data_IF_870073255791
#
_entry.id   IF_870073255791
#
_cell.length_a   1.000
_cell.length_b   1.000
_cell.length_c   1.000
_cell.angle_alpha   90.00
_cell.angle_beta   90.00
_cell.angle_gamma   90.00
#
_symmetry.space_group_name_H-M   'P 1'
#
loop_
_entity.id
_entity.type
_entity.pdbx_description
1 polymer ?
#
# COMPACT_ATOMS: atom_id res chain seq x y z
N UNK A 1 -9.95 -30.61 7.03
CA UNK A 1 -10.79 -30.19 8.35
C UNK A 1 -9.55 -29.79 9.25
N UNK A 2 -8.62 -30.90 9.59
CA UNK A 2 -7.93 -30.65 10.81
C UNK A 2 -7.33 -29.00 10.86
N UNK A 3 -6.75 -28.83 9.44
CA UNK A 3 -5.58 -27.28 9.44
C UNK A 3 -6.61 -26.40 9.41
N UNK A 4 -7.91 -26.38 8.97
CA UNK A 4 -8.47 -24.98 8.88
C UNK A 4 -9.67 -24.99 10.49
N UNK A 5 -9.29 -26.25 11.41
CA UNK A 5 -9.65 -25.88 12.80
C UNK A 5 -8.50 -25.18 13.61
N UNK A 6 -7.53 -25.45 13.19
CA UNK A 6 -6.48 -25.33 13.77
C UNK A 6 -6.10 -23.52 13.30
N UNK A 7 -6.07 -23.11 12.23
CA UNK A 7 -6.31 -21.65 12.05
C UNK A 7 -7.59 -21.04 12.90
N UNK A 8 -8.66 -21.38 13.00
CA UNK A 8 -9.61 -20.94 13.73
C UNK A 8 -9.11 -20.65 15.20
N UNK A 9 -8.49 -21.76 15.49
CA UNK A 9 -8.28 -22.14 17.27
C UNK A 9 -7.20 -20.83 17.43
N UNK A 10 -5.62 -20.54 16.42
CA UNK A 10 -5.42 -19.39 16.45
C UNK A 10 -5.73 -18.13 16.37
N UNK A 11 -6.84 -17.94 15.75
CA UNK A 11 -7.24 -16.74 15.60
C UNK A 11 -7.33 -15.83 16.77
N UNK A 12 -8.52 -17.36 17.08
CA UNK A 12 -9.09 -16.66 18.56
C UNK A 12 -8.20 -16.73 20.04
N UNK A 13 -7.19 -17.06 19.88
CA UNK A 13 -6.49 -17.22 20.69
C UNK A 13 -4.95 -15.99 20.88
N UNK A 14 -5.30 -15.17 20.11
CA UNK A 14 -4.33 -14.01 19.65
C UNK A 14 -4.30 -12.70 19.04
N UNK A 15 -5.82 -12.22 19.00
CA UNK A 15 -6.50 -11.20 18.42
C UNK A 15 -5.19 -10.33 17.97
N UNK A 16 -4.74 -9.70 18.88
CA UNK A 16 -3.86 -8.59 18.64
C UNK A 16 -2.56 -8.96 17.62
N UNK A 17 -2.07 -9.49 17.60
CA UNK A 17 -1.39 -10.32 16.36
C UNK A 17 -2.08 -10.09 14.79
N UNK A 18 -3.76 -10.53 14.63
CA UNK A 18 -4.49 -10.12 13.36
C UNK A 18 -4.78 -9.15 12.88
N UNK A 19 -4.91 -7.98 14.07
CA UNK A 19 -5.30 -6.96 14.05
C UNK A 19 -4.85 -5.76 12.55
N UNK A 20 -3.81 -5.80 12.32
CA UNK A 20 -2.92 -5.67 11.37
C UNK A 20 -3.31 -6.05 9.94
N UNK A 21 -2.89 -7.52 9.80
CA UNK A 21 -3.71 -8.10 8.60
C UNK A 21 -5.63 -7.85 8.35
N UNK A 22 -5.94 -7.65 9.46
CA UNK A 22 -7.64 -7.52 9.21
C UNK A 22 -7.97 -6.09 8.69
N UNK A 23 -7.23 -5.22 9.22
CA UNK A 23 -7.19 -3.58 8.77
C UNK A 23 -6.78 -3.50 7.40
N UNK A 24 -6.10 -3.81 7.00
CA UNK A 24 -5.65 -4.19 5.69
C UNK A 24 -6.41 -4.88 4.90
N UNK A 25 -6.79 -6.21 5.14
CA UNK A 25 -7.62 -6.33 4.07
C UNK A 25 -9.28 -5.86 4.33
N UNK A 26 -10.03 -5.46 5.70
CA UNK A 26 -11.21 -4.79 5.83
C UNK A 26 -10.95 -3.23 5.17
N UNK A 27 -9.87 -2.79 5.30
CA UNK A 27 -10.07 -0.83 4.25
C UNK A 27 -9.36 -1.22 2.72
N UNK A 28 -8.80 -2.41 2.10
CA UNK A 28 -9.18 -2.89 0.83
C UNK A 28 -10.27 -3.53 0.71
N UNK A 29 -10.91 -4.20 1.03
CA UNK A 29 -12.43 -4.71 1.03
C UNK A 29 -13.15 -3.55 0.54
N UNK A 30 -13.23 -2.59 1.51
CA UNK A 30 -13.69 -1.41 1.81
C UNK A 30 -13.58 -0.26 0.26
N UNK A 31 -12.61 -0.12 0.16
CA UNK A 31 -12.05 0.26 -1.43
C UNK A 31 -12.81 -0.11 -2.23
N UNK A 32 -12.45 -1.40 -2.46
CA UNK A 32 -12.79 -1.94 -4.13
C UNK A 32 -14.27 -2.45 -3.69
N UNK A 33 -14.58 -2.55 -3.14
CA UNK A 33 -16.40 -3.02 -2.99
C UNK A 33 -17.25 -1.40 -3.09
N UNK A 34 -16.43 -0.58 -2.42
CA UNK A 34 -17.16 0.82 -2.58
C UNK A 34 -16.87 1.44 -4.38
N UNK A 35 -15.62 0.94 -4.84
CA UNK A 35 -15.71 1.44 -6.61
C UNK A 35 -16.24 0.75 -7.52
N UNK A 36 -16.24 -0.70 -7.45
CA UNK A 36 -17.00 -1.45 -8.04
C UNK A 36 -18.61 -1.90 -7.59
N UNK A 37 -19.76 -0.82 -6.34
CA UNK A 37 -20.51 -1.05 -6.80
C UNK A 37 -21.23 -0.01 -7.54
N UNK A 38 -20.39 0.92 -8.12
CA UNK A 38 -20.62 1.77 -9.51
C UNK A 38 -20.97 0.96 -10.84
N UNK A 39 -20.33 -0.22 -11.07
CA UNK A 39 -20.84 -0.96 -11.76
C UNK A 39 -21.82 -1.83 -11.68
N UNK A 40 -22.27 -2.18 -10.30
CA UNK A 40 -23.14 -2.66 -10.55
C UNK A 40 -25.06 -1.44 -10.86
N UNK A 41 -24.31 0.20 -10.15
CA UNK A 41 -25.50 0.68 -10.10
C UNK A 41 -25.03 0.85 -11.99
N UNK A 42 -24.68 1.32 -13.05
CA UNK A 42 -24.54 1.52 -13.88
C UNK A 42 -25.03 0.08 -14.82
N UNK A 43 -25.05 -1.06 -14.30
CA UNK A 43 -25.69 -2.12 -14.81
C UNK A 43 -27.16 -2.05 -14.91
N UNK A 44 -28.01 -1.20 -13.95
CA UNK A 44 -29.14 -1.34 -13.38
C UNK A 44 -30.08 -0.98 -15.17
N UNK A 45 -31.51 -1.96 -15.09
CA UNK A 45 -32.18 -1.41 -16.39
C UNK A 45 -32.42 0.34 -16.30
N UNK A 46 -32.58 1.05 -17.16
CA UNK A 46 -32.97 2.59 -16.42
C UNK A 46 -32.05 3.29 -16.45
N UNK A 47 -30.87 3.32 -16.68
CA UNK A 47 -29.67 4.18 -16.37
C UNK A 47 -29.36 4.61 -17.99
N UNK A 48 -29.43 5.97 -18.24
CA UNK A 48 -29.27 5.89 -19.28
C UNK A 48 -27.47 5.40 -20.12
N UNK A 49 -27.65 6.11 -21.34
CA UNK A 49 -25.66 5.15 -21.58
C UNK A 49 -24.85 6.10 -21.07
N UNK A 50 -24.75 7.83 -21.38
CA UNK A 50 -24.13 8.94 -20.49
C UNK A 50 -23.65 8.33 -19.16
N UNK A 51 -24.61 8.23 -18.15
CA UNK A 51 -24.54 7.66 -16.89
C UNK A 51 -23.76 6.29 -16.58
N UNK A 52 -24.26 5.91 -17.29
CA UNK A 52 -23.80 4.31 -17.17
C UNK A 52 -22.04 4.41 -17.49
N UNK A 53 -21.90 4.77 -18.84
CA UNK A 53 -20.16 5.18 -18.97
C UNK A 53 -19.59 5.82 -17.78
N UNK A 54 -20.33 6.67 -17.75
CA UNK A 54 -19.60 7.57 -16.30
C UNK A 54 -19.06 6.90 -14.80
N UNK A 55 -19.94 6.09 -14.65
CA UNK A 55 -20.06 5.31 -13.73
C UNK A 55 -19.15 3.90 -14.28
N UNK A 56 -19.35 3.64 -15.15
CA UNK A 56 -17.99 2.22 -15.34
C UNK A 56 -17.23 2.75 -15.48
N UNK A 57 -16.50 3.58 -15.96
CA UNK A 57 -15.16 4.44 -16.31
C UNK A 57 -14.81 4.57 -15.06
N UNK A 58 -15.06 5.64 -14.36
CA UNK A 58 -14.60 5.58 -12.57
C UNK A 58 -14.22 4.34 -12.26
N UNK A 59 -15.15 3.59 -12.23
CA UNK A 59 -15.50 1.97 -11.24
C UNK A 59 -13.95 1.26 -11.64
N UNK A 60 -14.02 1.26 -13.32
CA UNK A 60 -12.62 0.69 -13.17
C UNK A 60 -11.43 1.01 -13.68
N UNK A 61 -11.12 2.19 -13.84
CA UNK A 61 -9.88 2.85 -13.36
C UNK A 61 -9.71 3.17 -11.99
N UNK A 62 -10.56 3.18 -11.20
CA UNK A 62 -10.44 3.38 -9.44
C UNK A 62 -10.10 1.99 -8.68
N UNK A 63 -11.39 1.28 -9.47
CA UNK A 63 -11.39 -0.39 -8.72
C UNK A 63 -10.25 -0.56 -9.12
N UNK A 64 -10.13 -0.94 -10.49
CA UNK A 64 -8.65 -1.82 -10.76
C UNK A 64 -7.46 -1.39 -9.94
N UNK A 65 -6.97 -0.29 -10.06
CA UNK A 65 -6.06 0.67 -9.72
C UNK A 65 -5.89 -0.06 -7.70
N UNK A 66 -6.90 0.40 -7.32
CA UNK A 66 -7.21 -0.44 -6.14
C UNK A 66 -7.49 -1.80 -5.59
N UNK A 67 -7.29 -2.65 -6.80
CA UNK A 67 -7.03 -3.83 -6.21
C UNK A 67 -5.45 -3.96 -6.20
N UNK A 68 -4.93 -3.69 -6.82
CA UNK A 68 -3.42 -3.72 -7.21
C UNK A 68 -2.93 -3.74 -5.56
N UNK A 69 -3.23 -1.93 -5.53
CA UNK A 69 -2.59 -1.61 -4.28
C UNK A 69 -3.51 -2.34 -2.80
N UNK A 70 -4.20 -2.71 -2.78
CA UNK A 70 -5.26 -3.75 -1.80
C UNK A 70 -3.63 -5.34 -1.81
N UNK A 71 -3.27 -5.87 -3.32
CA UNK A 71 -2.65 -6.84 -2.88
C UNK A 71 -1.50 -6.81 -2.51
N UNK A 72 -1.14 -5.33 -2.61
CA UNK A 72 0.39 -5.11 -2.07
C UNK A 72 0.60 -4.72 -1.05
N UNK A 73 -0.41 -4.06 -0.38
CA UNK A 73 -0.99 -3.54 1.22
C UNK A 73 -0.94 -4.85 2.09
N UNK A 74 -1.74 -5.83 1.57
CA UNK A 74 -1.96 -7.32 2.19
C UNK A 74 -0.61 -7.90 2.08
N UNK A 75 0.15 -8.37 1.07
CA UNK A 75 1.25 -8.72 1.03
C UNK A 75 2.59 -8.22 1.87
N UNK A 76 2.67 -6.96 1.97
CA UNK A 76 3.65 -6.02 2.50
C UNK A 76 3.60 -6.92 3.99
N UNK A 77 2.19 -6.78 4.98
CA UNK A 77 1.36 -6.80 6.11
C UNK A 77 1.72 -8.49 6.42
N UNK A 78 1.29 -9.28 5.36
CA UNK A 78 1.56 -10.51 5.86
C UNK A 78 2.70 -11.10 5.86
N UNK A 79 3.86 -10.51 4.74
CA UNK A 79 5.30 -10.87 5.01
C UNK A 79 5.83 -10.40 6.19
N UNK A 80 5.86 -9.06 6.63
CA UNK A 80 5.99 -9.20 8.22
C UNK A 80 5.50 -9.98 9.42
N UNK A 81 4.19 -10.48 9.13
CA UNK A 81 3.47 -11.46 9.93
C UNK A 81 4.15 -12.94 9.97
N UNK A 82 4.31 -13.59 8.85
CA UNK A 82 4.70 -14.60 8.51
C UNK A 82 6.42 -14.73 9.14
N UNK A 83 6.92 -13.78 9.46
CA UNK A 83 8.60 -13.47 9.57
C UNK A 83 8.73 -13.49 11.22
N UNK A 84 7.36 -12.72 11.75
CA UNK A 84 7.73 -12.90 12.89
C UNK A 84 7.18 -14.62 13.84
N UNK A 85 6.63 -15.48 13.02
CA UNK A 85 6.16 -17.14 13.36
C UNK A 85 7.52 -17.22 13.00
N UNK A 86 8.48 -17.24 12.39
CA UNK A 86 9.55 -17.93 12.12
C UNK A 86 10.27 -18.91 13.58
N UNK A 87 10.38 -18.73 14.62
CA UNK A 87 10.55 -19.78 15.95
C UNK A 87 9.26 -20.82 15.58
N UNK A 88 8.09 -19.99 15.97
CA UNK A 88 6.75 -21.40 15.78
C UNK A 88 6.99 -22.25 14.95
N UNK A 89 6.79 -21.68 13.75
CA UNK A 89 7.17 -22.29 12.23
C UNK A 89 8.09 -23.05 12.74
N UNK A 90 9.55 -23.17 13.13
CA UNK A 90 10.49 -24.09 13.10
C UNK A 90 10.55 -24.95 14.83
N UNK A 91 9.43 -24.23 15.96
CA UNK A 91 9.26 -25.51 16.39
C UNK A 91 8.37 -26.58 15.98
N UNK A 92 7.47 -26.15 15.22
CA UNK A 92 6.38 -26.85 14.46
C UNK A 92 7.19 -28.24 13.36
N UNK A 93 8.59 -27.56 12.64
CA UNK A 93 8.82 -28.39 11.92
C UNK A 93 9.91 -29.07 12.18
N UNK A 94 10.44 -29.11 13.40
CA UNK A 94 11.18 -29.96 14.75
C UNK A 94 10.23 -31.19 15.40
N UNK A 95 9.16 -30.96 15.31
CA UNK A 95 8.10 -31.82 15.91
C UNK A 95 7.43 -32.36 15.24
N UNK A 96 7.99 -32.19 13.51
CA UNK A 96 7.60 -33.15 12.32
C UNK A 96 6.44 -32.62 11.59
N UNK A 97 6.05 -31.25 11.43
CA UNK A 97 4.68 -30.56 10.38
C UNK A 97 6.24 -30.85 9.27
N UNK A 98 5.41 -30.92 7.90
CA UNK A 98 5.57 -30.39 6.83
C UNK A 98 5.58 -29.45 6.16
N UNK A 99 6.19 -28.92 5.23
CA UNK A 99 6.28 -27.35 4.72
C UNK A 99 4.55 -27.22 3.70
N UNK A 100 4.08 -28.45 3.32
CA UNK A 100 2.59 -28.34 3.10
C UNK A 100 1.77 -27.78 3.92
N UNK A 101 1.77 -28.34 5.50
CA UNK A 101 1.11 -28.41 6.08
C UNK A 101 1.25 -26.90 6.79
N UNK A 102 2.55 -26.58 6.95
CA UNK A 102 2.60 -25.22 7.42
C UNK A 102 2.18 -23.87 6.41
N UNK A 103 2.42 -24.68 5.13
CA UNK A 103 1.45 -23.18 3.83
C UNK A 103 -0.02 -23.65 3.84
N UNK A 104 -0.53 -24.72 4.45
CA UNK A 104 -1.91 -25.00 4.34
C UNK A 104 -2.24 -24.09 5.64
N UNK A 105 -2.06 -24.21 6.56
CA UNK A 105 -2.25 -23.71 8.12
C UNK A 105 -2.18 -21.91 7.95
N UNK A 106 -1.21 -21.46 7.02
CA UNK A 106 -1.16 -20.04 7.32
C UNK A 106 -1.98 -19.31 6.27
N UNK A 107 -1.95 -19.74 5.16
CA UNK A 107 -3.19 -20.07 3.64
C UNK A 107 -4.24 -19.22 4.54
N UNK A 108 -4.99 -20.59 5.10
CA UNK A 108 -5.83 -21.16 5.97
C UNK A 108 -5.88 -19.96 7.14
N UNK A 109 -5.53 -19.55 7.87
CA UNK A 109 -5.68 -18.25 9.23
C UNK A 109 -5.74 -16.98 8.12
N UNK A 110 -4.76 -16.70 6.94
CA UNK A 110 -5.30 -15.67 6.57
C UNK A 110 -6.43 -15.27 5.64
N UNK A 111 -6.46 -16.34 4.61
CA UNK A 111 -8.19 -16.36 4.06
C UNK A 111 -9.57 -16.31 5.71
N UNK A 112 -9.26 -16.92 6.47
CA UNK A 112 -10.53 -16.71 7.80
C UNK A 112 -10.23 -14.90 7.99
N UNK A 113 -8.92 -14.62 8.06
CA UNK A 113 -9.06 -13.10 8.87
C UNK A 113 -9.59 -12.24 7.86
N UNK A 114 -9.12 -12.69 6.00
CA UNK A 114 -9.76 -11.89 5.47
C UNK A 114 -11.20 -12.16 5.18
N UNK A 115 -11.63 -13.45 4.79
CA UNK A 115 -13.30 -13.21 4.66
C UNK A 115 -13.98 -12.61 6.07
N UNK A 116 -13.79 -12.09 7.31
CA UNK A 116 -13.90 -11.47 8.57
C UNK A 116 -13.51 -10.12 8.05
N UNK A 117 -12.25 -9.65 7.45
CA UNK A 117 -12.14 -8.25 7.55
C UNK A 117 -13.05 -7.77 6.33
N UNK A 118 -13.31 -8.50 5.36
CA UNK A 118 -14.14 -8.37 4.36
C UNK A 118 -16.13 -8.44 3.92
N UNK A 119 -16.19 -9.45 4.57
CA UNK A 119 -17.61 -8.94 5.48
C UNK A 119 -18.08 -7.84 6.38
N UNK A 120 -16.88 -7.54 7.16
CA UNK A 120 -16.81 -6.19 8.15
C UNK A 120 -17.36 -5.22 7.19
N UNK A 121 -16.36 -5.14 5.49
CA UNK A 121 -16.20 -3.67 4.87
C UNK A 121 -17.66 -3.61 3.79
N UNK A 122 -18.54 -5.06 3.98
CA UNK A 122 -19.72 -4.38 3.35
C UNK A 122 -20.72 -2.96 4.10
N UNK A 123 -20.52 -3.06 5.23
CA UNK A 123 -21.49 -1.63 5.61
C UNK A 123 -20.87 -0.54 5.53
N UNK A 124 -19.68 -0.64 5.51
CA UNK A 124 -18.75 0.96 5.21
C UNK A 124 -19.06 1.22 3.59
N UNK A 125 -18.55 -0.43 3.52
CA UNK A 125 -18.58 0.06 1.68
C UNK A 125 -20.07 0.44 0.74
N UNK A 126 -21.03 0.02 1.65
CA UNK A 126 -22.37 -0.08 0.91
C UNK A 126 -22.06 1.74 1.25
N UNK A 127 -21.86 2.48 2.49
CA UNK A 127 -21.87 3.96 2.81
C UNK A 127 -21.10 4.72 1.83
N UNK A 128 -20.16 3.93 1.56
CA UNK A 128 -19.10 4.88 0.68
C UNK A 128 -19.94 5.29 -0.86
N UNK A 129 -20.24 3.52 -1.15
CA UNK A 129 -20.92 3.88 -3.06
C UNK A 129 -21.81 4.51 -2.64
N UNK A 130 -22.68 4.82 -1.68
CA UNK A 130 -23.63 5.83 -1.63
C UNK A 130 -23.32 7.19 -1.73
N UNK A 131 -22.47 7.66 -0.71
CA UNK A 131 -21.76 8.50 -0.78
C UNK A 131 -20.93 9.39 -2.00
N UNK A 132 -20.03 8.00 -2.67
CA UNK A 132 -19.66 8.42 -3.95
C UNK A 132 -21.04 8.43 -4.83
N UNK A 133 -21.83 7.69 -5.26
CA UNK A 133 -23.25 8.03 -6.30
C UNK A 133 -23.61 9.18 -5.78
N UNK A 134 -23.90 9.91 -4.87
CA UNK A 134 -24.32 11.36 -4.34
C UNK A 134 -23.58 12.47 -4.81
N UNK A 135 -22.20 12.05 -4.99
CA UNK A 135 -21.44 13.03 -5.31
C UNK A 135 -21.32 13.06 -7.21
N UNK A 136 -21.18 11.96 -7.63
CA UNK A 136 -21.60 12.06 -9.45
C UNK A 136 -22.94 12.37 -9.44
N UNK A 137 -23.65 12.68 -9.16
CA UNK A 137 -24.91 13.39 -9.16
C UNK A 137 -25.10 14.81 -8.69
N UNK A 138 -24.87 15.02 -7.61
CA UNK A 138 -24.25 16.44 -7.53
C UNK A 138 -23.06 16.87 -8.11
N UNK A 139 -22.68 16.36 -9.28
CA UNK A 139 -21.55 16.83 -9.94
C UNK A 139 -22.11 16.84 -11.39
N UNK A 140 -23.68 16.39 -11.62
CA UNK A 140 -24.07 16.35 -12.69
C UNK A 140 -23.76 15.55 -13.96
N UNK A 141 -23.00 14.41 -13.66
CA UNK A 141 -22.38 13.56 -14.16
C UNK A 141 -22.90 11.73 -14.20
N UNK A 142 -24.23 12.45 -13.61
CA UNK A 142 -25.36 10.81 -13.28
C UNK A 142 -26.87 12.04 -13.34
N UNK A 143 -27.81 10.94 -13.47
CA UNK A 143 -28.72 11.86 -13.35
C UNK A 143 -29.17 10.92 -11.86
N UNK A 144 -29.80 12.44 -11.15
CA UNK A 144 -30.27 12.06 -9.77
C UNK A 144 -31.75 11.16 -9.47
N UNK A 145 -31.94 10.67 -11.13
CA UNK A 145 -33.03 9.34 -11.08
C UNK A 145 -32.39 8.19 -10.97
N UNK A 146 -31.49 8.25 -10.67
CA UNK A 146 -30.84 6.71 -10.79
C UNK A 146 -30.14 6.20 -9.17
N UNK A 147 -30.48 5.48 -9.15
CA UNK A 147 -31.12 4.81 -7.29
C UNK A 147 -29.51 3.92 -7.27
N UNK A 148 -29.37 4.38 -5.77
CA UNK A 148 -27.90 3.00 -5.75
C UNK A 148 -28.32 2.08 -5.24
N UNK A 149 -27.63 0.87 -5.76
CA UNK A 149 -27.68 -0.21 -5.71
C UNK A 149 -26.20 -0.76 -5.54
N UNK A 150 -26.09 -1.74 -4.21
CA UNK A 150 -24.87 -2.41 -4.16
C UNK A 150 -25.21 -4.04 -4.14
N UNK A 151 -24.63 -4.61 -5.34
CA UNK A 151 -24.86 -5.83 -6.06
C UNK A 151 -23.69 -7.14 -6.34
N UNK A 152 -23.96 -7.62 -7.13
CA UNK A 152 -22.88 -9.10 -7.32
C UNK A 152 -21.72 -8.61 -7.53
N UNK A 153 -21.40 -7.34 -8.18
CA UNK A 153 -20.23 -7.10 -8.44
C UNK A 153 -19.39 -6.37 -7.62
N UNK A 154 -19.74 -5.65 -6.69
CA UNK A 154 -19.20 -5.16 -5.53
C UNK A 154 -18.74 -6.37 -4.58
N UNK A 155 -19.88 -7.20 -4.50
CA UNK A 155 -19.22 -7.95 -3.28
C UNK A 155 -18.97 -8.96 -3.81
N UNK A 156 -18.56 -10.02 -5.49
CA UNK A 156 -18.01 -10.67 -5.47
C UNK A 156 -16.33 -10.11 -5.59
N UNK A 157 -16.57 -9.18 -6.42
CA UNK A 157 -14.97 -8.34 -6.49
C UNK A 157 -14.33 -8.48 -5.18
N UNK A 158 -15.38 -7.44 -3.93
CA UNK A 158 -14.57 -6.93 -2.93
C UNK A 158 -14.31 -8.75 -2.29
N UNK A 159 -15.11 -9.84 -2.12
CA UNK A 159 -14.59 -10.97 -1.12
C UNK A 159 -13.98 -11.30 -2.36
N UNK A 160 -14.01 -11.85 -3.71
CA UNK A 160 -12.62 -12.40 -4.52
C UNK A 160 -11.34 -11.86 -4.08
N UNK A 161 -11.27 -10.66 -4.70
CA UNK A 161 -10.16 -9.55 -4.59
C UNK A 161 -9.35 -9.59 -3.35
N UNK A 162 -10.18 -9.85 -2.61
CA UNK A 162 -9.57 -9.49 -0.88
C UNK A 162 -9.18 -10.98 -0.61
N UNK A 163 -9.73 -12.38 -0.59
CA UNK A 163 -9.45 -13.10 -0.86
C UNK A 163 -8.28 -14.06 -1.25
N UNK A 164 -8.43 -13.95 -2.90
CA UNK A 164 -7.52 -14.01 -3.49
C UNK A 164 -5.86 -13.22 -2.98
N UNK A 165 -6.03 -12.23 -2.84
CA UNK A 165 -4.89 -11.21 -2.32
C UNK A 165 -4.36 -11.95 -1.48
N UNK A 166 -5.07 -12.27 -0.19
CA UNK A 166 -4.55 -12.35 0.98
C UNK A 166 -4.04 -14.11 0.93
N UNK A 167 -4.59 -14.84 -0.02
CA UNK A 167 -4.10 -16.34 0.24
C UNK A 167 -2.69 -16.22 -0.84
N UNK A 168 -2.62 -15.58 -1.82
CA UNK A 168 -1.58 -15.39 -2.64
C UNK A 168 -0.46 -14.48 -1.67
N UNK A 169 -1.03 -13.58 -0.97
CA UNK A 169 0.39 -12.96 -0.79
C UNK A 169 0.73 -13.66 1.01
N UNK A 170 -0.23 -14.37 1.53
CA UNK A 170 -0.21 -15.69 2.29
C UNK A 170 1.17 -16.62 1.81
N UNK A 171 0.73 -17.15 0.60
CA UNK A 171 1.63 -18.46 -0.14
C UNK A 171 2.62 -17.59 -0.33
N UNK A 172 3.09 -16.51 -0.78
CA UNK A 172 4.01 -16.06 -1.32
C UNK A 172 5.22 -15.54 -0.18
N UNK A 173 4.38 -15.09 0.92
CA UNK A 173 5.35 -14.91 2.57
C UNK A 173 6.03 -16.32 3.22
N UNK A 174 5.14 -17.62 3.26
CA UNK A 174 5.43 -18.49 3.56
C UNK A 174 6.34 -19.16 2.56
N UNK A 175 6.12 -19.28 1.15
CA UNK A 175 7.29 -19.71 0.58
C UNK A 175 8.27 -18.94 0.95
N UNK A 176 8.31 -17.78 0.63
CA UNK A 176 10.05 -17.30 1.27
C UNK A 176 10.60 -17.65 2.35
N UNK A 177 9.84 -17.72 3.64
CA UNK A 177 10.18 -18.20 4.67
C UNK A 177 10.77 -19.91 5.07
N UNK A 178 10.18 -20.27 3.99
CA UNK A 178 10.28 -21.97 3.86
C UNK A 178 11.22 -22.46 2.78
N UNK A 179 11.68 -21.88 1.91
CA UNK A 179 13.09 -21.89 1.33
C UNK A 179 14.16 -22.11 1.56
N UNK A 180 14.48 -21.32 2.76
CA UNK A 180 15.88 -21.17 3.92
C UNK A 180 16.64 -20.03 2.95
N UNK A 181 17.67 -19.44 3.45
CA UNK A 181 18.47 -18.41 2.60
C UNK A 181 19.61 -18.91 1.68
N UNK A 182 18.89 -20.17 0.90
CA UNK A 182 19.54 -19.98 -0.73
C UNK A 182 19.36 -19.10 -1.07
N UNK A 183 20.21 -17.99 -1.67
CA UNK A 183 19.80 -17.02 -2.34
C UNK A 183 18.58 -16.65 -3.03
N UNK A 184 18.08 -16.00 -2.69
CA UNK A 184 16.58 -15.78 -3.03
C UNK A 184 16.64 -14.84 -4.72
N UNK A 185 17.96 -14.33 -4.56
CA UNK A 185 18.53 -13.14 -5.59
C UNK A 185 17.38 -13.10 -7.35
N UNK A 186 17.63 -14.42 -7.34
CA UNK A 186 17.76 -14.12 -9.28
C UNK A 186 15.57 -14.94 -8.90
N UNK A 187 15.13 -15.04 -8.24
CA UNK A 187 13.61 -15.16 -8.12
C UNK A 187 13.24 -13.47 -8.53
N UNK A 188 13.48 -12.88 -6.66
CA UNK A 188 13.39 -11.83 -6.22
C UNK A 188 13.37 -10.55 -7.95
N UNK A 189 14.69 -10.84 -8.17
CA UNK A 189 15.11 -10.06 -9.74
C UNK A 189 14.02 -10.02 -10.56
N UNK A 190 14.16 -11.25 -11.19
CA UNK A 190 12.89 -11.77 -12.41
C UNK A 190 11.44 -11.12 -11.88
N UNK A 191 11.00 -11.36 -10.51
CA UNK A 191 9.82 -10.74 -10.34
C UNK A 191 9.75 -8.78 -10.28
N UNK A 192 10.57 -8.44 -10.10
CA UNK A 192 11.24 -7.10 -9.62
C UNK A 192 11.31 -6.48 -11.27
N UNK A 193 12.36 -7.12 -12.26
CA UNK A 193 12.68 -6.99 -13.42
C UNK A 193 11.40 -7.11 -14.69
N UNK A 194 10.76 -8.11 -13.88
CA UNK A 194 8.90 -8.52 -14.82
C UNK A 194 7.72 -6.94 -14.19
N UNK A 195 8.00 -6.73 -12.63
CA UNK A 195 6.66 -5.64 -12.28
C UNK A 195 7.77 -4.84 -13.15
N UNK A 196 8.61 -4.39 -13.17
CA UNK A 196 9.33 -2.89 -13.66
C UNK A 196 9.23 -2.84 -15.49
N UNK A 197 9.18 -3.93 -15.90
CA UNK A 197 9.27 -4.15 -17.55
C UNK A 197 7.72 -3.80 -17.76
N UNK A 198 6.64 -4.77 -16.94
CA UNK A 198 5.10 -4.19 -17.13
C UNK A 198 5.24 -3.00 -16.70
N UNK A 199 5.27 -2.16 -15.64
CA UNK A 199 5.00 -1.14 -14.95
C UNK A 199 5.30 -0.31 -16.45
N UNK A 200 6.56 -0.25 -16.90
CA UNK A 200 7.07 0.40 -18.14
C UNK A 200 6.41 0.56 -19.39
N UNK A 201 6.15 -0.83 -19.80
CA UNK A 201 5.04 -0.71 -20.89
C UNK A 201 3.83 -0.12 -20.91
N UNK A 202 3.26 -0.18 -19.41
CA UNK A 202 1.72 0.15 -18.99
C UNK A 202 2.12 1.88 -19.34
N UNK A 203 3.07 2.39 -18.70
CA UNK A 203 3.58 3.70 -18.84
C UNK A 203 3.40 3.73 -20.44
N UNK A 204 4.68 3.36 -20.87
CA UNK A 204 4.66 3.59 -22.57
C UNK A 204 3.03 3.82 -23.51
N UNK A 205 2.43 2.49 -23.01
CA UNK A 205 0.89 2.56 -23.17
C UNK A 205 -0.05 4.24 -23.60
N UNK A 206 0.68 4.48 -22.69
CA UNK A 206 0.11 6.23 -22.90
C UNK A 206 -0.04 6.79 -23.62
N UNK A 207 1.48 6.55 -24.91
CA UNK A 207 1.10 7.35 -25.91
C UNK A 207 0.28 7.14 -26.96
N UNK A 208 -0.34 6.01 -26.76
CA UNK A 208 -1.06 5.13 -27.73
C UNK A 208 -2.75 5.36 -27.31
N UNK A 209 -2.76 6.58 -26.76
CA UNK A 209 -4.46 7.04 -26.45
C UNK A 209 -4.43 8.96 -26.54
N UNK A 210 -5.40 8.95 -27.50
CA UNK A 210 -5.47 10.52 -27.32
C UNK A 210 -5.44 11.43 -26.49
N UNK A 211 -5.44 12.64 -26.30
CA UNK A 211 -5.42 13.80 -24.89
C UNK A 211 -6.93 14.09 -24.73
N UNK A 212 -7.89 13.63 -25.34
CA UNK A 212 -9.11 13.90 -25.47
C UNK A 212 -9.64 12.49 -24.64
N UNK A 213 -9.09 11.24 -25.08
CA UNK A 213 -9.86 10.01 -24.00
C UNK A 213 -9.97 10.17 -22.81
N UNK A 214 -11.16 9.64 -22.02
CA UNK A 214 -11.45 9.71 -21.15
C UNK A 214 -10.40 8.78 -20.03
N UNK A 215 -10.62 7.69 -20.58
CA UNK A 215 -8.88 6.18 -20.52
C UNK A 215 -7.93 7.18 -20.17
N UNK A 216 -7.35 7.78 -20.37
CA UNK A 216 -6.01 8.35 -20.88
C UNK A 216 -5.31 8.61 -19.12
N UNK A 217 -5.73 8.71 -17.96
CA UNK A 217 -5.37 8.46 -16.56
C UNK A 217 -4.92 7.41 -16.46
N UNK A 218 -5.78 6.02 -17.00
CA UNK A 218 -5.35 4.95 -16.46
C UNK A 218 -4.37 4.09 -16.45
N UNK A 219 -3.61 4.02 -17.92
CA UNK A 219 -1.78 3.63 -17.90
C UNK A 219 -0.82 3.81 -17.56
N UNK A 220 -0.75 5.63 -17.11
CA UNK A 220 -0.02 6.16 -16.24
C UNK A 220 -0.02 6.03 -15.19
N UNK A 221 -1.02 5.86 -14.48
CA UNK A 221 -1.35 5.33 -13.39
C UNK A 221 -1.25 3.70 -12.69
N UNK A 222 -1.74 3.17 -13.31
CA UNK A 222 -1.22 1.33 -13.33
C UNK A 222 0.00 1.06 -13.46
N UNK A 223 0.90 1.74 -14.50
CA UNK A 223 2.12 1.89 -14.82
C UNK A 223 3.10 2.50 -13.86
N UNK A 224 2.78 3.12 -13.42
CA UNK A 224 3.67 3.82 -11.39
C UNK A 224 3.75 3.43 -10.74
N UNK A 225 2.26 2.16 -10.26
CA UNK A 225 1.98 1.83 -9.31
C UNK A 225 2.69 0.29 -9.70
N UNK A 226 2.86 -0.17 -11.01
CA UNK A 226 3.98 -1.56 -11.06
C UNK A 226 5.13 -1.02 -10.94
N UNK A 227 5.60 0.39 -11.19
CA UNK A 227 7.07 0.66 -11.41
C UNK A 227 7.33 0.93 -10.36
N UNK A 228 6.65 1.40 -9.18
CA UNK A 228 7.03 1.54 -7.83
C UNK A 228 7.13 0.04 -6.48
N UNK A 229 6.08 -0.53 -7.44
CA UNK A 229 6.20 -2.30 -7.07
C UNK A 229 8.05 -3.24 -7.27
N UNK A 230 8.15 -2.65 -8.19
CA UNK A 230 9.71 -2.86 -8.94
C UNK A 230 10.87 -2.38 -8.34
N UNK A 231 10.30 -0.65 -8.42
CA UNK A 231 11.31 0.14 -7.08
C UNK A 231 11.60 -0.77 -5.79
N UNK A 232 10.66 -1.02 -5.29
CA UNK A 232 9.84 -1.88 -3.89
C UNK A 232 11.00 -2.46 -3.65
N UNK A 233 10.87 -3.97 -4.53
CA UNK A 233 11.32 -5.26 -4.64
C UNK A 233 12.95 -5.08 -4.94
N UNK A 234 13.28 -3.89 -5.63
CA UNK A 234 14.81 -3.46 -5.58
C UNK A 234 15.44 -3.42 -4.44
N UNK A 235 14.55 -2.39 -3.73
CA UNK A 235 14.59 -1.61 -2.73
C UNK A 235 16.11 -1.77 -1.80
N UNK A 236 16.30 -3.07 -1.50
CA UNK A 236 17.20 -3.68 -0.55
C UNK A 236 18.77 -3.41 -0.90
N UNK A 237 18.96 -3.32 -2.32
CA UNK A 237 19.97 -2.81 -2.77
C UNK A 237 20.49 -1.70 -3.36
N UNK A 238 18.96 -0.90 -3.47
CA UNK A 238 18.96 0.48 -3.54
C UNK A 238 19.39 1.26 -2.22
N UNK A 239 18.84 0.99 -1.21
CA UNK A 239 19.08 1.15 0.68
C UNK A 239 20.62 0.83 0.73
N UNK A 240 20.87 -0.50 -0.01
CA UNK A 240 22.68 -0.73 0.73
C UNK A 240 23.50 0.34 -0.38
N UNK A 241 23.29 0.41 -0.97
CA UNK A 241 23.95 1.50 -2.41
C UNK A 241 23.98 2.62 -2.08
N UNK A 242 22.94 3.43 -1.42
CA UNK A 242 22.71 4.50 -0.57
C UNK A 242 23.48 4.68 0.68
N UNK A 243 23.35 3.35 1.87
CA UNK A 243 24.05 3.56 2.75
C UNK A 243 26.00 3.61 2.46
N UNK A 244 26.22 3.31 1.63
CA UNK A 244 27.38 3.39 1.62
C UNK A 244 28.16 4.47 0.92
N UNK A 245 26.74 5.50 0.53
CA UNK A 245 27.92 7.09 -0.24
C UNK A 245 27.42 7.72 1.35
N UNK A 246 26.56 7.68 2.15
CA UNK A 246 26.15 8.19 3.74
C UNK A 246 27.14 8.40 4.53
N UNK A 247 27.73 9.50 4.91
CA UNK A 247 28.84 9.62 5.66
C UNK A 247 28.20 9.01 7.26
N UNK A 248 29.32 8.48 7.89
CA UNK A 248 28.57 8.06 9.49
C UNK A 248 28.69 8.83 10.35
N UNK A 249 27.69 10.17 10.39
CA UNK A 249 27.52 10.95 11.78
C UNK A 249 27.08 10.13 12.97
N UNK A 250 27.55 10.78 14.13
CA UNK A 250 27.58 10.35 15.37
C UNK A 250 27.27 8.88 15.79
N UNK A 251 26.83 8.66 17.19
CA UNK A 251 26.61 7.45 17.62
C UNK A 251 25.53 6.78 16.90
N UNK A 252 24.50 7.47 17.22
CA UNK A 252 23.08 7.17 16.60
C UNK A 252 23.22 6.96 14.80
N UNK A 253 23.99 7.90 13.80
CA UNK A 253 23.84 7.58 12.86
C UNK A 253 24.83 6.52 12.29
N UNK A 254 26.03 6.03 12.99
CA UNK A 254 26.74 4.22 12.62
C UNK A 254 25.89 3.46 13.42
N UNK A 255 25.34 3.74 14.30
CA UNK A 255 24.49 2.50 14.54
C UNK A 255 22.84 2.48 13.58
N UNK A 256 22.64 3.26 13.45
CA UNK A 256 21.51 3.55 12.57
C UNK A 256 21.84 2.89 10.82
N UNK A 257 22.96 3.00 10.76
CA UNK A 257 23.20 2.44 8.74
C UNK A 257 23.80 1.12 9.07
N UNK A 258 24.31 0.95 10.08
CA UNK A 258 24.80 -0.70 10.64
C UNK A 258 23.67 -1.76 10.72
N UNK A 259 22.11 -0.76 11.54
CA UNK A 259 21.51 -1.89 11.51
C UNK A 259 20.47 -1.88 10.35
N UNK A 260 20.53 -0.94 9.68
CA UNK A 260 19.86 -0.95 8.33
C UNK A 260 20.80 -1.77 7.08
N UNK A 261 22.07 -2.17 7.49
CA UNK A 261 22.62 -2.99 6.76
C UNK A 261 22.64 -4.59 6.64
N UNK A 262 22.43 -4.57 8.27
CA UNK A 262 22.15 -5.76 8.77
C UNK A 262 20.71 -6.61 7.97
N UNK A 263 20.02 -5.48 7.77
CA UNK A 263 18.57 -5.65 7.57
C UNK A 263 17.90 -5.22 6.38
N UNK A 264 18.87 -4.79 5.70
CA UNK A 264 18.44 -4.26 4.59
C UNK A 264 17.05 -5.30 4.21
N UNK A 265 17.31 -6.45 4.02
CA UNK A 265 16.19 -7.45 3.07
C UNK A 265 15.07 -7.68 3.75
N UNK A 266 14.67 -7.43 5.33
CA UNK A 266 13.91 -6.89 6.28
C UNK A 266 12.89 -5.53 6.39
N UNK A 267 13.90 -4.64 5.80
CA UNK A 267 13.47 -3.22 5.60
C UNK A 267 12.41 -3.02 4.98
N UNK A 268 12.69 -3.78 3.63
CA UNK A 268 11.66 -3.98 2.33
C UNK A 268 10.22 -4.18 2.36
N UNK A 269 9.55 -4.72 3.55
CA UNK A 269 8.05 -5.19 3.90
C UNK A 269 7.85 -3.59 4.37
N UNK A 270 8.91 -2.43 4.94
CA UNK A 270 8.50 -1.30 5.06
C UNK A 270 8.80 -0.48 3.86
N UNK A 271 9.89 -0.15 3.30
CA UNK A 271 9.51 0.69 2.51
C UNK A 271 9.03 0.20 1.04
N UNK A 272 8.33 -0.50 1.10
CA UNK A 272 7.16 -0.97 0.05
C UNK A 272 5.97 -0.02 0.03
N UNK A 273 5.26 -0.25 1.19
CA UNK A 273 3.85 1.12 1.93
C UNK A 273 4.09 2.55 1.59
N UNK A 274 5.93 2.82 2.17
CA UNK A 274 6.15 4.01 1.89
C UNK A 274 6.48 4.52 0.49
N UNK A 275 7.24 3.72 -0.51
CA UNK A 275 7.15 3.65 -1.93
C UNK A 275 5.82 4.12 -2.78
N UNK A 276 5.17 3.25 -2.49
CA UNK A 276 3.77 3.08 -3.15
C UNK A 276 2.78 4.29 -2.24
N UNK A 277 2.53 4.65 -1.36
CA UNK A 277 2.33 6.02 -0.83
C UNK A 277 3.07 7.30 -1.27
N UNK A 278 4.22 7.29 -1.60
CA UNK A 278 4.79 8.33 -1.97
C UNK A 278 4.81 8.48 -4.01
N UNK A 279 4.72 7.37 -4.17
CA UNK A 279 4.18 7.24 -5.57
C UNK A 279 2.78 7.38 -6.40
N UNK A 280 2.36 6.86 -5.32
CA UNK A 280 0.49 7.31 -5.62
C UNK A 280 0.23 8.12 -5.26
N UNK A 281 0.37 8.98 -4.12
CA UNK A 281 -0.03 10.55 -3.71
C UNK A 281 0.56 11.71 -4.78
N UNK A 282 1.69 11.49 -5.02
CA UNK A 282 2.54 12.33 -5.98
C UNK A 282 1.81 12.35 -7.31
N UNK A 283 1.37 11.13 -8.14
CA UNK A 283 1.67 11.13 -8.87
C UNK A 283 -0.14 11.05 -9.73
N UNK A 284 -1.03 10.75 -8.33
CA UNK A 284 -2.36 11.36 -8.63
C UNK A 284 -2.47 12.14 -8.52
N UNK A 285 -2.01 13.57 -7.38
CA UNK A 285 -2.54 14.60 -7.36
C UNK A 285 -1.81 15.30 -8.38
N UNK A 286 -0.82 15.40 -8.81
CA UNK A 286 -0.12 15.97 -10.22
C UNK A 286 -0.87 15.73 -11.68
N UNK A 287 -1.31 14.13 -11.66
CA UNK A 287 -2.37 14.22 -12.91
C UNK A 287 -3.28 14.82 -12.98
N UNK A 288 -3.92 14.70 -11.84
CA UNK A 288 -5.24 15.27 -11.98
C UNK A 288 -5.09 16.81 -11.81
N UNK A 289 -4.10 17.40 -11.11
CA UNK A 289 -3.95 18.92 -11.22
C UNK A 289 -3.39 19.35 -12.65
N UNK A 290 -2.71 18.56 -13.38
CA UNK A 290 -2.46 18.98 -14.34
C UNK A 290 -3.82 18.41 -15.75
N UNK A 291 -4.71 17.80 -15.16
CA UNK A 291 -5.81 17.35 -15.91
C UNK A 291 -6.85 18.98 -15.81
N UNK A 292 -6.72 19.37 -14.67
CA UNK A 292 -7.61 20.63 -14.01
C UNK A 292 -7.14 21.96 -15.03
N UNK A 293 -5.59 21.69 -14.81
CA UNK A 293 -5.47 23.02 -15.47
C UNK A 293 -5.35 23.38 -17.39
N UNK A 294 -5.60 21.82 -17.56
CA UNK A 294 -5.60 21.56 -19.32
C UNK A 294 -7.15 21.89 -19.42
N UNK A 295 -8.08 21.58 -18.75
CA UNK A 295 -9.28 21.85 -18.84
C UNK A 295 -9.80 23.32 -18.39
N UNK A 296 -8.91 24.19 -17.57
CA UNK A 296 -9.04 25.66 -17.47
C UNK A 296 -8.21 26.36 -18.84
N UNK A 297 -7.39 25.99 -19.25
CA UNK A 297 -6.87 26.33 -20.41
C UNK A 297 -7.19 26.47 -21.56
N UNK A 298 -7.94 25.63 -22.06
CA UNK A 298 -9.10 25.37 -23.09
C UNK A 298 -10.18 26.66 -22.90
N UNK A 299 -10.03 27.03 -22.30
CA UNK A 299 -11.20 28.37 -22.09
C UNK A 299 -12.72 28.75 -22.47
N UNK A 300 -12.79 27.07 -22.18
CA UNK A 300 -14.55 27.06 -22.02
C UNK A 300 -14.63 27.66 -20.15
N UNK A 301 -15.90 28.02 -20.07
CA UNK A 301 -16.04 28.81 -18.90
C UNK A 301 -16.24 27.00 -18.05
N UNK A 302 -16.17 27.37 -16.84
CA UNK A 302 -16.11 26.57 -16.13
C UNK A 302 -17.54 26.11 -15.86
N UNK A 303 -18.39 25.23 -16.46
CA UNK A 303 -19.75 25.37 -16.07
C UNK A 303 -19.60 24.54 -14.55
N UNK A 304 -20.58 24.69 -14.36
CA UNK A 304 -20.96 24.14 -12.38
C UNK A 304 -20.55 22.38 -12.64
N UNK A 305 -20.54 21.57 -13.76
CA UNK A 305 -20.42 20.46 -13.83
C UNK A 305 -18.75 20.18 -14.29
N UNK A 306 -18.23 20.93 -14.74
CA UNK A 306 -16.67 20.80 -14.80
C UNK A 306 -15.80 21.56 -13.58
N UNK A 307 -15.92 21.85 -12.20
CA UNK A 307 -15.66 22.10 -11.23
C UNK A 307 -15.81 20.42 -10.52
N UNK A 308 -17.01 20.38 -10.66
CA UNK A 308 -17.86 19.04 -9.76
C UNK A 308 -17.09 17.99 -9.97
N UNK A 309 -16.81 17.66 -11.87
CA UNK A 309 -15.64 16.06 -11.99
C UNK A 309 -14.39 17.14 -10.99
N UNK A 310 -13.29 17.89 -10.83
CA UNK A 310 -12.43 18.34 -10.50
C UNK A 310 -12.52 17.74 -8.84
N UNK A 311 -14.04 18.10 -8.45
CA UNK A 311 -14.19 17.98 -6.54
C UNK A 311 -14.00 16.36 -6.44
N UNK A 312 -15.07 15.34 -7.42
CA UNK A 312 -14.90 13.99 -7.63
C UNK A 312 -14.18 13.30 -7.74
N UNK A 313 -12.95 13.36 -8.53
CA UNK A 313 -11.60 12.83 -8.37
C UNK A 313 -11.01 13.26 -7.33
N UNK A 314 -10.73 14.50 -6.58
CA UNK A 314 -10.06 14.59 -5.98
C UNK A 314 -10.09 13.81 -4.45
N UNK A 315 -11.64 13.65 -4.14
CA UNK A 315 -12.25 13.00 -3.08
C UNK A 315 -12.09 11.23 -3.61
N UNK A 316 -11.66 10.59 -4.74
CA UNK A 316 -11.19 9.29 -5.25
C UNK A 316 -10.04 9.55 -4.68
N UNK A 317 -8.77 9.98 -5.32
CA UNK A 317 -7.46 10.07 -4.85
C UNK A 317 -7.14 10.04 -3.76
N UNK A 318 -8.02 11.35 -2.17
CA UNK A 318 -8.22 11.11 -0.95
C UNK A 318 -7.90 10.03 -0.45
N UNK A 319 -9.26 9.00 -0.78
CA UNK A 319 -9.23 7.77 -0.34
C UNK A 319 -8.03 6.52 -0.83
N UNK A 320 -7.41 6.82 -1.79
CA UNK A 320 -6.24 5.80 -1.86
C UNK A 320 -5.44 6.40 -0.95
N UNK A 321 -4.78 7.56 -0.74
CA UNK A 321 -3.91 8.60 -0.36
C UNK A 321 -4.10 8.03 1.21
N UNK A 322 -5.01 8.10 1.83
CA UNK A 322 -5.78 7.97 2.89
C UNK A 322 -5.11 6.47 3.21
N UNK A 323 -6.03 5.31 2.72
CA UNK A 323 -5.54 3.95 2.58
C UNK A 323 -4.52 3.85 2.54
N UNK A 324 -3.52 4.38 1.71
CA UNK A 324 -1.95 4.04 1.41
C UNK A 324 -0.81 4.54 2.84
N UNK A 325 -1.48 5.42 3.25
CA UNK A 325 -1.00 6.12 4.44
C UNK A 325 -1.37 5.33 5.83
N UNK A 326 -2.39 4.99 5.61
CA UNK A 326 -2.72 3.31 7.27
C UNK A 326 -1.79 2.68 6.70
N UNK A 327 -1.71 2.43 5.51
CA UNK A 327 -0.73 1.25 5.51
C UNK A 327 0.39 1.03 5.85
N UNK A 328 0.97 2.27 4.80
CA UNK A 328 2.33 2.68 6.05
C UNK A 328 2.67 2.97 7.63
N UNK A 329 1.57 3.45 8.13
CA UNK A 329 1.70 3.40 9.44
C UNK A 329 1.39 1.62 10.23
N UNK A 330 0.73 1.00 9.72
CA UNK A 330 0.25 0.07 10.24
C UNK A 330 1.83 -0.85 10.21
N UNK A 331 2.27 -0.87 8.82
CA UNK A 331 3.91 -1.48 8.50
C UNK A 331 4.90 -0.92 9.21
N UNK A 332 5.17 0.27 9.68
CA UNK A 332 5.71 1.01 10.62
C UNK A 332 5.51 0.41 12.07
N UNK A 333 4.78 0.64 12.49
CA UNK A 333 3.71 0.19 13.57
C UNK A 333 4.48 -1.37 14.14
N UNK A 334 4.09 -2.16 13.02
CA UNK A 334 4.74 -3.51 12.98
C UNK A 334 6.21 -4.15 13.11
N UNK A 335 7.11 -3.12 12.21
CA UNK A 335 8.65 -2.83 12.23
C UNK A 335 8.60 -2.35 13.49
N UNK A 336 8.66 -1.92 14.21
CA UNK A 336 9.26 -1.07 15.83
C UNK A 336 8.60 -2.01 16.81
N UNK A 337 7.46 -2.08 16.93
CA UNK A 337 7.16 -2.70 18.28
C UNK A 337 7.13 -4.11 18.29
N UNK A 338 7.76 -5.04 17.55
CA UNK A 338 8.38 -6.17 17.92
C UNK A 338 9.75 -6.59 17.87
N UNK A 339 10.17 -5.19 17.98
CA UNK A 339 11.58 -4.69 17.82
C UNK A 339 12.36 -4.32 19.65
N UNK A 340 11.04 -4.64 20.32
CA UNK A 340 11.21 -4.41 22.16
C UNK A 340 12.83 -5.52 23.11
N UNK A 341 12.50 -6.52 22.43
CA UNK A 341 13.80 -7.57 22.63
C UNK A 341 15.14 -6.96 22.26
N UNK A 342 15.45 -6.07 21.38
CA UNK A 342 16.29 -5.37 20.80
C UNK A 342 16.74 -4.48 21.48
N UNK A 343 15.54 -3.37 21.32
CA UNK A 343 16.11 -2.26 22.12
C UNK A 343 16.14 -2.69 23.63
N UNK A 344 15.72 -3.64 24.36
CA UNK A 344 16.17 -3.91 25.49
C UNK A 344 17.42 -4.51 26.07
N UNK A 345 18.35 -5.23 25.06
CA UNK A 345 19.58 -5.58 24.66
C UNK A 345 20.79 -4.63 24.39
N UNK A 346 19.92 -3.40 23.86
CA UNK A 346 20.56 -2.06 23.89
C UNK A 346 20.79 -1.25 24.77
N UNK A 347 19.88 -1.29 25.61
CA UNK A 347 19.47 -1.02 26.92
C UNK A 347 20.73 -1.83 28.27
N UNK A 348 20.53 -2.91 28.35
CA UNK A 348 21.54 -3.72 28.65
C UNK A 348 22.64 -3.66 28.85
N UNK A 349 23.10 -3.01 27.72
CA UNK A 349 24.66 -2.93 26.87
C UNK A 349 24.67 -1.79 27.16
N UNK A 350 24.06 -0.54 28.15
CA UNK A 350 24.40 0.84 28.68
C UNK A 350 23.73 2.00 27.37
N UNK A 351 22.82 1.40 26.93
CA UNK A 351 22.19 2.55 25.53
C UNK A 351 21.61 3.07 26.56
N UNK A 352 21.23 4.47 26.29
CA UNK A 352 20.45 5.19 27.09
C UNK A 352 19.15 5.32 26.44
N UNK A 353 17.74 5.70 26.93
CA UNK A 353 16.70 5.78 26.43
C UNK A 353 16.52 6.81 25.23
N UNK A 354 17.30 7.59 25.17
CA UNK A 354 17.40 8.92 24.31
C UNK A 354 18.26 8.34 23.28
N UNK A 355 19.57 7.80 23.51
CA UNK A 355 20.32 7.09 22.52
C UNK A 355 19.19 5.59 21.11
N UNK A 356 18.55 5.37 22.06
CA UNK A 356 17.78 4.41 21.33
C UNK A 356 16.82 5.01 20.19
N UNK A 357 16.07 6.40 20.56
CA UNK A 357 15.04 7.08 19.73
C UNK A 357 16.15 7.52 19.18
N UNK A 358 17.56 8.47 19.17
CA UNK A 358 18.18 8.75 18.28
C UNK A 358 18.51 7.49 16.91
N UNK A 359 18.61 6.45 17.53
CA UNK A 359 19.10 5.01 16.37
C UNK A 359 17.60 4.99 15.66
N UNK A 360 16.25 5.23 16.11
CA UNK A 360 15.25 4.76 15.36
C UNK A 360 14.82 6.12 14.48
N UNK A 361 14.85 7.22 15.15
CA UNK A 361 14.96 8.17 14.00
C UNK A 361 15.62 8.68 13.22
N UNK A 362 17.00 8.25 13.24
CA UNK A 362 17.85 7.86 11.70
C UNK A 362 17.84 6.59 11.28
N UNK A 363 17.34 5.65 11.41
CA UNK A 363 16.87 4.58 10.78
C UNK A 363 15.63 5.50 10.16
N UNK A 364 14.42 5.87 10.82
CA UNK A 364 13.15 6.87 10.26
C UNK A 364 13.52 7.73 9.08
N UNK A 365 14.42 8.74 9.28
CA UNK A 365 14.94 9.20 7.86
C UNK A 365 15.55 8.85 6.64
N UNK A 366 16.60 7.83 7.25
CA UNK A 366 16.96 7.11 5.92
C UNK A 366 15.90 6.62 4.95
N UNK A 367 15.06 5.48 5.90
CA UNK A 367 13.51 5.15 5.17
C UNK A 367 13.09 6.26 4.78
N UNK A 368 12.68 7.03 5.08
CA UNK A 368 11.83 7.87 4.41
C UNK A 368 12.61 8.69 3.17
N UNK A 369 14.46 9.00 3.35
CA UNK A 369 14.84 9.75 1.81
C UNK A 369 14.66 8.40 0.62
N UNK A 370 14.45 7.26 1.59
CA UNK A 370 15.09 5.88 0.32
C UNK A 370 13.60 5.90 -0.27
N UNK A 371 12.53 5.88 0.69
CA UNK A 371 11.16 5.66 0.00
C UNK A 371 10.58 6.91 -1.12
N UNK A 372 10.66 8.57 -0.32
CA UNK A 372 10.37 9.05 -1.20
C UNK A 372 11.31 9.45 -2.44
N UNK A 373 12.40 9.18 -2.66
CA UNK A 373 13.54 9.00 -4.01
C UNK A 373 12.92 7.63 -4.88
N UNK A 374 12.66 6.75 -3.98
CA UNK A 374 11.95 5.81 -5.23
C UNK A 374 10.60 5.75 -5.78
N UNK A 375 9.77 6.37 -4.69
CA UNK A 375 8.42 6.11 -5.17
C UNK A 375 8.57 7.73 -5.75
N UNK A 376 9.02 8.61 -5.74
CA UNK A 376 9.18 10.43 -7.07
C UNK A 376 9.68 9.50 -8.11
N UNK A 377 10.30 8.96 -7.93
CA UNK A 377 10.90 8.45 -9.27
C UNK A 377 10.01 7.84 -10.39
N UNK A 378 9.36 6.84 -9.32
CA UNK A 378 8.14 5.75 -10.40
C UNK A 378 6.95 6.99 -10.51
N UNK A 379 6.70 7.41 -9.59
CA UNK A 379 5.65 8.96 -9.57
C UNK A 379 5.81 9.76 -10.77
N UNK A 380 7.00 9.83 -11.28
CA UNK A 380 7.93 10.68 -12.45
C UNK A 380 7.29 10.04 -13.75
N UNK A 381 7.75 9.19 -13.88
CA UNK A 381 7.47 8.04 -14.90
C UNK A 381 5.67 8.01 -15.50
N UNK A 382 5.26 8.27 -14.32
CA UNK A 382 4.00 8.00 -14.88
C UNK A 382 3.27 9.41 -15.45
N UNK A 383 3.79 10.14 -14.37
CA UNK A 383 2.93 11.76 -14.53
C UNK A 383 3.69 12.76 -16.00
N UNK A 384 5.26 11.90 -16.31
CA UNK A 384 5.77 12.74 -17.85
C UNK A 384 5.01 12.61 -18.53
N UNK A 385 4.53 11.10 -19.06
CA UNK A 385 3.88 10.60 -20.40
C UNK A 385 2.74 11.28 -20.10
N UNK A 386 2.08 11.49 -18.89
CA UNK A 386 0.67 11.45 -18.90
C UNK A 386 0.53 13.21 -19.50
N UNK A 387 1.46 14.31 -18.66
CA UNK A 387 1.49 15.74 -19.17
C UNK A 387 1.66 15.94 -20.67
N UNK A 388 2.63 14.92 -21.04
CA UNK A 388 3.07 15.04 -22.63
C UNK A 388 2.09 15.00 -23.16
N UNK A 389 1.47 13.55 -23.29
CA UNK A 389 0.01 13.76 -24.13
C UNK A 389 -1.06 14.17 -23.83
N UNK A 390 -0.92 15.15 -22.55
CA UNK A 390 -2.66 15.71 -22.55
C UNK A 390 -2.16 17.52 -22.68
N UNK A 391 -0.95 17.86 -22.55
CA UNK A 391 -0.37 19.27 -22.72
C UNK A 391 0.83 19.50 -23.68
N UNK A 392 0.67 18.88 -24.56
CA UNK A 392 2.26 18.66 -25.14
C UNK A 392 3.51 19.17 -24.55
N UNK A 393 3.58 19.22 -23.31
CA UNK A 393 4.53 19.49 -21.84
C UNK A 393 5.42 18.54 -21.43
N UNK A 394 6.23 18.37 -21.73
CA UNK A 394 7.37 17.20 -20.24
C UNK A 394 7.10 17.96 -19.07
N UNK A 395 6.74 18.68 -18.74
CA UNK A 395 7.19 19.14 -16.98
C UNK A 395 5.37 19.43 -16.76
N UNK A 396 5.09 19.01 -15.45
CA UNK A 396 3.84 19.94 -14.97
C UNK A 396 3.82 21.45 -14.55
N UNK A 397 2.97 22.26 -15.18
CA UNK A 397 3.04 23.57 -14.92
C UNK A 397 2.67 23.89 -13.34
N UNK A 398 2.36 23.05 -12.58
CA UNK A 398 2.44 23.23 -11.11
C UNK A 398 4.13 23.35 -10.43
N UNK A 399 4.26 23.74 -9.53
CA UNK A 399 5.31 24.06 -8.72
C UNK A 399 5.82 22.81 -7.43
N UNK A 400 6.23 22.83 -6.65
CA UNK A 400 7.09 21.43 -6.23
C UNK A 400 6.20 21.28 -4.59
N UNK A 401 4.64 22.10 -4.58
CA UNK A 401 3.85 22.62 -3.37
C UNK A 401 3.76 20.70 -3.09
N UNK A 402 2.36 20.49 -3.97
CA UNK A 402 2.14 18.80 -3.78
C UNK A 402 3.13 18.08 -3.22
N UNK A 403 4.35 18.11 -3.83
CA UNK A 403 5.16 16.86 -4.36
C UNK A 403 5.81 17.63 -2.66
N UNK A 404 6.00 18.47 -1.86
CA UNK A 404 6.34 18.49 -0.52
C UNK A 404 5.27 18.63 0.77
N UNK A 405 3.93 18.37 -0.04
CA UNK A 405 3.29 18.28 1.24
C UNK A 405 3.28 16.61 1.02
N UNK A 406 2.99 15.93 -0.09
CA UNK A 406 3.12 14.59 0.48
C UNK A 406 4.64 14.00 0.69
N UNK A 407 5.73 14.62 0.54
CA UNK A 407 6.88 14.20 1.68
C UNK A 407 6.67 14.91 2.83
N UNK A 408 6.13 16.19 3.28
CA UNK A 408 6.19 16.58 4.30
C UNK A 408 5.23 15.37 5.39
N UNK A 409 3.82 14.98 4.61
CA UNK A 409 3.21 13.66 5.36
C UNK A 409 4.21 12.88 5.74
N UNK A 410 4.35 11.77 4.79
CA UNK A 410 5.59 10.61 4.26
C UNK A 410 6.44 10.49 5.70
N UNK A 411 7.11 11.75 5.66
CA UNK A 411 8.14 12.44 7.26
C UNK A 411 7.44 12.43 8.44
N UNK A 412 6.38 12.81 8.21
CA UNK A 412 5.79 12.80 9.33
C UNK A 412 5.00 11.73 9.99
N UNK A 413 4.56 11.20 9.14
CA UNK A 413 4.02 9.36 9.20
C UNK A 413 4.91 8.74 9.80
N UNK A 414 6.02 9.15 8.93
CA UNK A 414 7.69 7.59 9.28
C UNK A 414 8.07 8.12 10.58
N UNK A 415 8.34 9.01 10.62
CA UNK A 415 9.25 9.56 12.29
C UNK A 415 8.05 9.29 13.21
N UNK A 416 6.74 10.13 12.78
CA UNK A 416 5.55 9.89 14.28
C UNK A 416 5.45 8.50 14.67
N UNK A 417 5.01 7.79 14.01
CA UNK A 417 4.55 6.25 13.90
C UNK A 417 6.15 5.88 14.33
N UNK A 418 7.50 6.20 14.15
CA UNK A 418 8.39 5.26 14.21
C UNK A 418 8.87 5.67 15.87
N UNK A 419 8.59 6.72 16.40
CA UNK A 419 9.41 7.36 17.22
C UNK A 419 8.30 7.30 18.51
N UNK A 420 7.30 7.53 18.22
CA UNK A 420 5.85 6.92 18.92
C UNK A 420 6.04 5.66 19.63
N UNK A 421 5.95 4.60 18.91
CA UNK A 421 5.88 3.27 18.98
C UNK A 421 7.45 2.52 19.87
N UNK A 422 8.40 3.15 19.34
CA UNK A 422 9.79 3.17 20.03
C UNK A 422 9.74 3.66 21.73
N UNK A 423 8.76 4.79 21.72
CA UNK A 423 8.50 5.55 23.02
C UNK A 423 8.00 4.11 23.57
N UNK A 424 6.89 3.90 23.03
CA UNK A 424 5.97 2.89 24.03
C UNK A 424 6.68 2.00 24.44
N UNK A 425 7.34 1.05 23.23
CA UNK A 425 8.33 0.10 23.49
C UNK A 425 9.61 0.19 24.89
N UNK A 426 9.68 1.60 24.72
CA UNK A 426 11.16 1.56 26.02
C UNK A 426 10.01 2.03 27.18
N UNK A 427 9.24 1.88 27.43
CA UNK A 427 8.26 1.81 28.89
C UNK A 427 8.79 0.91 29.66
N UNK A 428 8.82 -0.33 28.95
CA UNK A 428 9.12 -1.69 29.30
C UNK A 428 10.37 -1.83 29.77
N UNK A 429 10.74 -2.20 31.15
CA UNK A 429 12.05 -2.46 31.60
C UNK A 429 12.84 -3.49 30.52
N UNK A 430 13.90 -3.34 30.59
CA UNK A 430 14.58 -3.55 29.69
C UNK A 430 15.39 -5.23 30.10
N UNK A 431 14.98 -5.68 31.29
CA UNK A 431 15.41 -7.18 31.76
C UNK A 431 14.29 -8.07 31.38
N UNK A 432 12.82 -7.22 31.41
CA UNK A 432 11.64 -7.90 31.42
C UNK A 432 11.27 -8.01 29.81
N UNK A 433 12.13 -6.98 28.78
CA UNK A 433 12.04 -6.94 27.20
C UNK A 433 12.72 -8.04 26.73
N UNK A 434 13.88 -8.70 27.55
CA UNK A 434 14.75 -9.37 27.49
C UNK A 434 14.58 -11.05 27.82
N UNK A 435 13.69 -11.34 28.48
CA UNK A 435 13.33 -12.29 28.97
C UNK A 435 12.59 -13.30 27.69
N UNK A 436 12.81 -14.33 27.93
CA UNK A 436 12.08 -15.50 27.41
C UNK A 436 10.47 -15.39 28.03
N UNK A 437 9.62 -15.02 27.61
CA UNK A 437 7.90 -14.86 28.31
C UNK A 437 7.38 -16.04 28.47
N UNK A 438 7.85 -16.35 29.42
CA UNK A 438 7.00 -17.71 30.45
C UNK A 438 5.35 -18.04 29.50
#
# INVERSE_FOLDING_TARGET
MVTLSLALRSVRKRPGRFTATLLSAFLGAVVVMTFNSLHDTAGQPGVDPVSAESLSTAASVVGGYGTLLVFFAVASTLTVNVRQRGAETELLRRSGATPGQIRRMVVGEAVAVALVGALLAIGPAMLGGRALLELFEDSGQVRRSVDYVFGPVALMSGLGITLLASAGAAFLAVRRATRGQRPAGRSRKVLAYAATAVGAAAVCSTFAFSADDAALMAPPAYGAILLSVGCALLSPRLLTALLDRLPLSGPSGYLAVRNLRRRADELSGVLMPLILFTCMATATLYMQAVENDAIDASGLVKSVDSKNLETLNLVVVGIIVVFSCVMLVNSLYAATTYRTREFGGQRLAGATPGQVLGTVGAEGVILTVTGVLLGTGAALAGIVPFTLVRTDAAWPGRGPGIWLAVVAVATAVTLGTGLLTARAALRTPAVEAVAPGE
#
